data_IF_052380944470
#
_entry.id   IF_052380944470
#
_cell.length_a   1.000
_cell.length_b   1.000
_cell.length_c   1.000
_cell.angle_alpha   90.00
_cell.angle_beta   90.00
_cell.angle_gamma   90.00
#
_symmetry.space_group_name_H-M   'P 1'
#
loop_
_entity.id
_entity.type
_entity.pdbx_description
1 polymer ?
#
# COMPACT_ATOMS: atom_id res chain seq x y z
N UNK A 1 -0.03 15.31 2.51
CA UNK A 1 -1.31 15.43 1.91
C UNK A 1 -1.25 14.12 1.21
N UNK A 2 -2.34 12.90 1.37
CA UNK A 2 -2.10 12.04 0.57
C UNK A 2 -4.19 11.90 0.29
N UNK A 3 -4.45 11.52 -1.04
CA UNK A 3 -5.74 10.95 -1.07
C UNK A 3 -5.34 9.50 -1.51
N UNK A 4 -6.33 8.62 -0.65
CA UNK A 4 -6.41 7.24 -0.51
C UNK A 4 -7.52 6.35 -1.08
N UNK A 5 -6.87 5.96 -2.12
CA UNK A 5 -8.42 4.95 -2.44
C UNK A 5 -7.76 3.70 -1.56
N UNK A 6 -8.71 3.13 -0.46
CA UNK A 6 -8.39 1.70 0.23
C UNK A 6 -9.67 0.89 -0.49
N UNK A 7 -8.93 0.15 -0.94
CA UNK A 7 -9.42 -1.49 -1.56
C UNK A 7 -9.19 -2.88 -1.25
N UNK A 8 -8.87 -2.65 0.36
CA UNK A 8 -8.26 -3.59 1.01
C UNK A 8 -9.74 -4.62 1.51
N UNK A 9 -10.41 -4.32 1.55
CA UNK A 9 -12.25 -5.36 1.95
C UNK A 9 -11.86 -6.53 1.17
N UNK A 10 -13.05 -7.07 2.02
CA UNK A 10 -13.47 -8.70 1.33
C UNK A 10 -13.66 -8.60 -0.34
N UNK A 11 -12.85 -9.79 -0.35
CA UNK A 11 -13.12 -10.42 -2.07
C UNK A 11 -14.84 -10.33 -2.46
N UNK A 12 -15.32 -10.69 -1.55
CA UNK A 12 -16.93 -11.04 -2.11
C UNK A 12 -18.06 -10.18 -1.83
N UNK A 13 -17.30 -8.69 -1.52
CA UNK A 13 -18.16 -7.38 -1.50
C UNK A 13 -17.77 -6.18 -2.45
N UNK A 14 -18.71 -6.45 -3.89
CA UNK A 14 -18.82 -5.09 -4.60
C UNK A 14 -18.21 -3.53 -4.20
N UNK A 15 -18.49 -3.61 -2.89
CA UNK A 15 -18.86 -2.11 -2.14
C UNK A 15 -17.32 -1.73 -1.08
N UNK A 16 -16.81 -2.26 -1.35
CA UNK A 16 -15.72 -1.95 -0.27
C UNK A 16 -14.70 -1.01 -0.35
N UNK A 17 -14.55 -0.09 -1.41
CA UNK A 17 -13.69 0.66 -1.69
C UNK A 17 -13.83 1.85 -0.82
N UNK A 18 -13.08 1.92 -0.18
CA UNK A 18 -13.32 3.70 0.78
C UNK A 18 -12.16 4.43 0.24
N UNK A 19 -12.58 5.99 -0.13
CA UNK A 19 -12.05 7.17 -0.76
C UNK A 19 -12.14 7.96 0.15
N UNK A 20 -10.09 9.03 0.83
CA UNK A 20 -10.23 9.61 1.59
C UNK A 20 -8.68 10.18 1.64
N UNK A 21 -9.22 11.25 1.94
CA UNK A 21 -7.64 12.29 1.48
C UNK A 21 -7.57 12.28 3.53
N UNK A 22 -5.83 12.12 3.54
CA UNK A 22 -5.03 12.19 4.93
C UNK A 22 -4.75 13.24 4.82
N UNK A 23 -4.38 14.44 6.29
CA UNK A 23 -3.51 14.81 6.27
C UNK A 23 -3.02 14.48 7.45
N UNK A 24 -1.46 14.33 7.91
CA UNK A 24 -0.58 13.90 8.73
C UNK A 24 0.60 14.71 8.68
N UNK A 25 1.30 15.15 10.01
CA UNK A 25 2.97 15.31 9.74
C UNK A 25 3.77 14.23 10.83
N UNK A 26 4.62 14.19 10.45
CA UNK A 26 5.77 13.17 11.19
C UNK A 26 6.28 13.58 12.55
N UNK A 27 5.87 15.28 12.60
CA UNK A 27 6.44 16.09 13.76
C UNK A 27 4.84 15.84 14.99
N UNK A 28 5.06 15.84 15.81
CA UNK A 28 4.49 15.85 16.98
C UNK A 28 3.45 17.24 16.80
N UNK A 29 2.23 16.98 16.99
CA UNK A 29 1.02 18.25 16.82
C UNK A 29 -0.08 17.82 16.24
N UNK A 30 -1.17 18.67 16.51
CA UNK A 30 -2.76 18.16 16.08
C UNK A 30 -3.40 18.45 15.22
N UNK A 31 -2.53 19.25 13.64
CA UNK A 31 -3.07 20.16 12.86
C UNK A 31 -4.15 20.76 13.13
N UNK A 32 -4.49 21.48 14.00
CA UNK A 32 -5.57 22.19 14.00
C UNK A 32 -5.95 23.15 12.93
N UNK A 33 -5.38 23.90 13.08
CA UNK A 33 -4.73 25.19 12.40
C UNK A 33 -4.75 24.97 10.75
N UNK A 34 -3.71 24.18 11.05
CA UNK A 34 -3.79 23.51 8.92
C UNK A 34 -5.58 23.13 8.36
N UNK A 35 -6.29 22.48 9.53
CA UNK A 35 -7.16 21.83 8.91
C UNK A 35 -8.38 23.03 9.38
N UNK A 36 -8.39 24.01 10.31
CA UNK A 36 -9.28 25.08 9.97
C UNK A 36 -8.74 26.02 8.87
N UNK A 37 -7.95 26.17 9.01
CA UNK A 37 -7.64 27.44 7.41
C UNK A 37 -7.94 26.59 6.10
N UNK A 38 -7.91 24.95 6.10
CA UNK A 38 -8.13 24.26 4.41
C UNK A 38 -9.79 24.23 4.33
N UNK A 39 -10.00 24.11 5.64
CA UNK A 39 -11.90 23.68 5.81
C UNK A 39 -12.41 22.89 4.72
N UNK A 40 -12.07 21.79 4.32
CA UNK A 40 -12.72 21.05 3.59
C UNK A 40 -13.01 19.66 4.44
N UNK A 41 -13.76 20.19 5.80
CA UNK A 41 -14.43 18.96 6.75
C UNK A 41 -13.43 17.47 6.98
N UNK A 42 -12.06 18.01 7.56
CA UNK A 42 -11.43 17.15 7.91
C UNK A 42 -11.72 16.96 9.68
N UNK A 43 -11.46 15.46 9.58
CA UNK A 43 -11.93 14.86 11.24
C UNK A 43 -10.69 14.46 11.77
N UNK A 44 -10.13 14.95 12.90
CA UNK A 44 -8.67 14.87 13.52
C UNK A 44 -8.93 13.71 14.30
N UNK A 45 -8.33 12.85 14.66
CA UNK A 45 -8.27 11.81 16.30
C UNK A 45 -6.85 10.90 15.93
N UNK A 46 -6.80 10.32 16.88
CA UNK A 46 -6.02 8.82 16.95
C UNK A 46 -6.79 7.51 16.88
N UNK A 47 -8.03 7.35 17.28
CA UNK A 47 -9.26 6.49 16.67
C UNK A 47 -8.94 5.68 15.48
N UNK A 48 -8.08 6.04 14.26
CA UNK A 48 -8.37 5.29 13.33
C UNK A 48 -6.77 5.66 12.73
N UNK A 49 -5.63 4.61 13.36
CA UNK A 49 -4.51 4.73 13.14
C UNK A 49 -4.35 3.95 11.05
N UNK A 50 -3.85 4.73 10.46
CA UNK A 50 -3.67 4.06 9.03
C UNK A 50 -2.35 3.93 9.01
N UNK A 51 -2.58 2.69 8.48
CA UNK A 51 -1.51 1.71 7.86
C UNK A 51 -1.30 1.57 6.50
N UNK A 52 0.03 2.86 6.28
CA UNK A 52 0.26 2.93 4.82
C UNK A 52 1.12 1.72 4.17
N UNK A 53 0.65 0.87 4.69
CA UNK A 53 1.27 -0.50 3.95
C UNK A 53 2.93 -1.03 4.93
N UNK A 54 3.57 0.25 5.59
CA UNK A 54 4.14 -0.30 7.08
C UNK A 54 4.38 1.19 7.38
N UNK A 55 4.29 1.99 7.05
CA UNK A 55 3.86 3.66 8.28
C UNK A 55 2.72 3.88 8.68
N UNK A 56 2.88 3.87 9.70
CA UNK A 56 1.41 3.31 10.47
C UNK A 56 1.15 5.13 11.53
N UNK A 57 0.31 6.10 10.50
CA UNK A 57 0.04 6.99 11.18
C UNK A 57 -1.37 7.08 12.46
N UNK A 58 -0.17 7.40 13.43
CA UNK A 58 -0.72 7.34 14.61
C UNK A 58 -1.79 8.84 15.18
N UNK A 59 -1.74 9.65 14.47
CA UNK A 59 -2.21 11.04 14.70
C UNK A 59 -2.31 11.64 13.26
N UNK A 60 -3.66 11.48 12.55
CA UNK A 60 -3.93 11.83 11.66
C UNK A 60 -5.52 12.34 11.46
N UNK A 61 -5.78 13.50 10.12
CA UNK A 61 -7.27 13.94 9.92
C UNK A 61 -7.45 13.64 8.65
N UNK A 62 -8.39 13.52 8.24
CA UNK A 62 -9.23 12.58 7.16
C UNK A 62 -10.30 13.13 6.26
N UNK A 63 -10.44 13.38 4.98
CA UNK A 63 -12.13 13.71 4.76
C UNK A 63 -12.44 12.87 3.62
N UNK A 64 -13.92 12.39 3.83
CA UNK A 64 -14.28 12.08 2.77
C UNK A 64 -15.17 12.70 1.52
N UNK A 65 -14.56 14.10 1.91
CA UNK A 65 -15.48 14.84 0.86
C UNK A 65 -14.85 14.98 -0.40
N UNK A 66 -16.02 14.82 -1.93
CA UNK A 66 -15.33 15.12 -3.24
C UNK A 66 -14.17 13.64 -2.92
N UNK A 67 -14.16 12.62 -2.71
CA UNK A 67 -13.21 11.70 -2.74
C UNK A 67 -13.23 10.63 -3.90
N UNK A 68 -14.62 10.65 -4.52
CA UNK A 68 -14.64 10.07 -5.80
C UNK A 68 -14.22 10.07 -7.54
N UNK A 69 -13.58 11.23 -6.89
CA UNK A 69 -13.08 12.60 -8.65
C UNK A 69 -11.69 12.11 -8.08
N UNK A 70 -11.45 12.35 -9.94
CA UNK A 70 -9.97 12.14 -10.16
C UNK A 70 -9.10 10.42 -10.09
N UNK A 71 -9.82 9.57 -9.59
CA UNK A 71 -9.39 7.32 -10.37
C UNK A 71 -10.61 7.52 -10.67
N UNK A 72 -10.21 6.14 -10.70
CA UNK A 72 -11.37 5.46 -11.30
C UNK A 72 -10.91 3.51 -10.95
N UNK A 73 -11.52 2.98 -10.56
CA UNK A 73 -11.34 1.54 -10.35
C UNK A 73 -10.77 0.61 -11.41
N UNK A 74 -10.33 1.13 -12.74
CA UNK A 74 -9.48 0.76 -13.62
C UNK A 74 -7.47 0.88 -12.79
N UNK A 75 -7.83 2.06 -12.31
CA UNK A 75 -6.78 2.75 -11.75
C UNK A 75 -6.10 1.59 -10.23
N UNK A 76 -7.18 1.06 -9.83
CA UNK A 76 -6.80 0.32 -8.26
C UNK A 76 -5.89 -0.86 -8.74
N UNK A 77 -5.07 -1.37 -8.20
CA UNK A 77 -4.01 -2.28 -8.31
C UNK A 77 -4.51 -3.87 -8.11
N UNK A 78 -3.92 -4.51 -8.78
CA UNK A 78 -4.94 -5.99 -8.64
C UNK A 78 -3.57 -7.29 -7.65
N UNK A 79 -3.98 -7.76 -6.88
CA UNK A 79 -3.46 -8.93 -6.52
C UNK A 79 -4.29 -10.42 -6.68
N UNK A 80 -3.62 -11.24 -7.65
CA UNK A 80 -4.77 -11.83 -8.54
C UNK A 80 -3.46 -13.67 -8.24
N UNK A 81 -4.16 -14.60 -7.64
CA UNK A 81 -3.54 -16.02 -7.14
C UNK A 81 -3.91 -16.38 -8.55
N UNK A 82 -2.47 -16.95 -8.85
CA UNK A 82 -2.84 -17.98 -10.05
C UNK A 82 -2.83 -19.44 -9.51
N UNK A 83 -1.90 -20.10 -8.94
CA UNK A 83 -2.18 -21.18 -8.04
C UNK A 83 -1.67 -21.49 -6.39
N UNK A 84 -1.87 -22.13 -5.95
CA UNK A 84 -2.01 -22.27 -4.37
C UNK A 84 -1.80 -24.01 -4.42
N UNK A 85 -0.45 -24.57 -3.92
CA UNK A 85 -0.29 -25.74 -4.01
C UNK A 85 -0.69 -26.47 -2.68
N UNK A 86 -1.25 -27.73 -1.81
CA UNK A 86 -0.79 -27.69 -0.76
C UNK A 86 -0.73 -28.97 -0.34
N UNK A 87 -0.04 -30.06 -1.23
CA UNK A 87 0.73 -30.95 -1.30
C UNK A 87 2.02 -31.87 -0.04
N UNK A 88 2.78 -30.98 0.00
CA UNK A 88 3.83 -31.30 0.75
C UNK A 88 4.59 -29.88 1.57
N UNK A 89 4.61 -29.16 0.51
CA UNK A 89 5.01 -27.94 1.35
C UNK A 89 4.07 -26.88 0.57
N UNK A 90 3.74 -25.39 1.27
CA UNK A 90 2.75 -25.21 0.64
C UNK A 90 3.02 -24.05 -0.51
N UNK A 91 3.25 -23.73 -1.60
CA UNK A 91 3.44 -22.69 -2.29
C UNK A 91 2.36 -22.18 -3.26
N UNK A 92 2.23 -20.82 -3.27
CA UNK A 92 1.81 -20.33 -3.58
C UNK A 92 2.13 -19.17 -4.85
N UNK A 93 1.42 -19.32 -6.28
CA UNK A 93 1.99 -18.03 -7.00
C UNK A 93 0.84 -16.68 -6.87
N UNK A 94 1.47 -15.81 -7.07
CA UNK A 94 0.52 -14.50 -6.71
C UNK A 94 1.41 -13.45 -8.16
N UNK A 95 0.27 -13.23 -9.01
CA UNK A 95 0.55 -12.27 -10.27
C UNK A 95 -0.06 -10.86 -9.55
N UNK A 96 0.87 -10.02 -9.48
CA UNK A 96 1.03 -8.77 -8.98
C UNK A 96 0.66 -7.43 -10.33
N UNK A 97 -0.32 -6.77 -10.69
CA UNK A 97 -0.43 -5.57 -11.56
C UNK A 97 -0.53 -4.03 -11.15
N UNK A 98 0.77 -3.41 -10.64
CA UNK A 98 0.85 -1.72 -10.13
C UNK A 98 -0.07 -1.12 -11.47
N UNK A 99 -0.91 -1.38 -12.24
CA UNK A 99 -1.38 -0.60 -13.37
C UNK A 99 -1.02 0.84 -13.84
N UNK A 100 -1.33 1.53 -13.86
CA UNK A 100 -0.25 3.28 -14.06
C UNK A 100 0.83 3.19 -13.15
N UNK A 101 1.05 2.27 -11.64
CA UNK A 101 2.50 3.03 -11.44
C UNK A 101 3.38 1.75 -11.19
N UNK A 102 4.46 2.96 -10.71
CA UNK A 102 5.95 2.49 -10.83
C UNK A 102 6.94 3.06 -9.91
N UNK A 103 5.65 2.78 -8.64
CA UNK A 103 6.17 3.58 -7.38
C UNK A 103 5.21 2.54 -6.58
N UNK A 104 5.62 1.74 -5.75
CA UNK A 104 5.15 0.89 -5.04
C UNK A 104 5.57 0.51 -3.75
N UNK A 105 5.10 -0.53 -2.76
CA UNK A 105 5.17 -0.80 -1.66
C UNK A 105 4.72 -1.99 -1.55
N UNK A 106 5.64 -2.98 -1.33
CA UNK A 106 4.70 -4.50 -0.69
C UNK A 106 5.24 -4.94 0.49
N UNK A 107 4.38 -5.33 1.57
CA UNK A 107 4.55 -6.08 2.58
C UNK A 107 4.04 -7.56 2.31
N UNK A 108 5.21 -8.04 2.77
CA UNK A 108 5.16 -10.11 2.85
C UNK A 108 5.01 -10.55 4.02
N UNK A 109 4.06 -10.86 4.84
CA UNK A 109 4.05 -11.58 6.26
C UNK A 109 4.52 -12.56 6.17
N UNK A 110 5.94 -12.50 7.43
CA UNK A 110 6.56 -13.36 7.49
C UNK A 110 6.58 -14.45 8.66
N UNK A 111 5.41 -14.13 9.31
CA UNK A 111 4.60 -15.13 10.42
C UNK A 111 4.38 -16.41 9.47
N UNK A 112 3.91 -16.10 8.31
CA UNK A 112 2.77 -17.38 7.29
C UNK A 112 4.17 -17.75 6.37
N UNK A 113 5.10 -16.43 5.68
CA UNK A 113 5.71 -16.92 4.90
C UNK A 113 7.03 -17.45 4.97
N UNK A 114 8.12 -18.18 4.86
CA UNK A 114 9.49 -18.55 5.09
C UNK A 114 10.10 -17.65 4.15
N UNK A 115 10.16 -17.80 3.05
CA UNK A 115 10.72 -17.36 1.71
C UNK A 115 9.71 -17.37 0.55
N UNK A 116 10.56 -16.39 -0.86
CA UNK A 116 10.00 -15.91 -1.40
C UNK A 116 10.91 -16.04 -2.62
N UNK A 117 10.06 -15.72 -4.61
CA UNK A 117 10.95 -15.71 -5.27
C UNK A 117 10.08 -13.94 -6.16
N UNK A 118 10.37 -13.27 -6.37
CA UNK A 118 10.00 -12.00 -6.92
C UNK A 118 10.75 -11.96 -8.27
N UNK A 119 9.60 -11.61 -9.59
CA UNK A 119 10.12 -11.99 -10.79
C UNK A 119 9.38 -10.99 -12.08
N UNK A 120 9.82 -10.22 -12.64
CA UNK A 120 9.03 -9.73 -13.89
C UNK A 120 7.93 -10.64 -14.50
N UNK A 121 6.84 -10.42 -14.24
CA UNK A 121 6.10 -10.93 -15.35
C UNK A 121 6.59 -11.30 -16.92
N UNK A 122 6.65 -10.12 -17.64
CA UNK A 122 7.17 -10.38 -18.78
C UNK A 122 8.36 -11.07 -19.59
N UNK A 123 9.85 -10.63 -19.02
CA UNK A 123 10.77 -11.24 -18.88
C UNK A 123 11.24 -12.41 -18.30
N UNK A 124 10.39 -13.07 -17.23
CA UNK A 124 11.04 -13.60 -16.21
C UNK A 124 12.22 -13.87 -15.31
N UNK A 125 12.56 -12.26 -15.19
CA UNK A 125 13.87 -11.95 -15.19
C UNK A 125 14.02 -11.90 -13.62
N UNK A 126 14.41 -12.28 -12.68
CA UNK A 126 14.79 -12.38 -10.87
C UNK A 126 15.27 -10.96 -10.95
N UNK A 127 14.07 -10.36 -10.06
CA UNK A 127 14.00 -8.86 -9.65
C UNK A 127 15.06 -8.55 -8.08
N UNK A 128 14.62 -9.70 -7.32
CA UNK A 128 15.24 -10.00 -6.17
C UNK A 128 15.73 -11.55 -5.57
N UNK A 129 17.64 -11.49 -5.93
CA UNK A 129 17.55 -12.91 -6.17
C UNK A 129 18.19 -13.03 -4.44
N UNK A 130 18.03 -14.52 -4.16
CA UNK A 130 18.83 -15.21 -2.92
C UNK A 130 19.62 -14.35 -2.07
N UNK A 131 20.93 -14.18 -3.04
CA UNK A 131 22.08 -13.50 -2.66
C UNK A 131 22.05 -12.29 -2.15
N UNK A 132 21.75 -12.02 -2.29
CA UNK A 132 20.77 -10.01 -1.14
C UNK A 132 20.54 -10.31 -0.16
N UNK A 133 20.01 -11.72 0.39
CA UNK A 133 19.20 -11.64 2.12
C UNK A 133 20.14 -11.56 2.90
N UNK A 134 21.46 -12.07 2.99
CA UNK A 134 22.43 -12.33 4.22
C UNK A 134 22.45 -10.80 5.22
N UNK A 135 22.20 -9.84 3.71
CA UNK A 135 22.63 -8.45 5.15
C UNK A 135 21.45 -7.16 4.66
N UNK A 136 20.83 -7.40 5.56
CA UNK A 136 19.48 -6.09 5.58
C UNK A 136 18.11 -6.21 5.23
N UNK A 137 17.49 -7.29 5.54
CA UNK A 137 16.13 -7.22 5.84
C UNK A 137 15.34 -6.51 6.49
N UNK A 138 15.03 -5.23 6.46
CA UNK A 138 15.00 -4.46 7.52
C UNK A 138 13.34 -4.93 7.73
N UNK A 139 13.14 -5.88 8.61
CA UNK A 139 12.24 -6.94 9.19
C UNK A 139 11.78 -5.49 10.07
N UNK A 140 10.39 -5.27 9.78
CA UNK A 140 9.67 -4.30 10.94
C UNK A 140 8.33 -4.87 11.36
N UNK A 141 8.29 -5.91 12.84
CA UNK A 141 6.97 -6.10 13.23
C UNK A 141 6.35 -7.71 12.48
N UNK A 142 7.39 -8.54 11.76
CA UNK A 142 6.75 -10.09 11.44
C UNK A 142 6.69 -9.26 9.68
N UNK A 143 7.01 -8.42 9.36
CA UNK A 143 6.84 -7.92 7.77
C UNK A 143 8.49 -8.03 7.31
N UNK A 144 8.23 -8.49 5.81
CA UNK A 144 9.33 -8.06 5.06
C UNK A 144 8.67 -6.98 4.37
N UNK A 145 9.66 -5.68 4.01
CA UNK A 145 8.59 -4.47 3.27
C UNK A 145 9.80 -4.63 1.74
N UNK A 146 9.37 -4.79 0.71
CA UNK A 146 10.19 -3.95 -0.46
C UNK A 146 9.45 -3.00 -1.02
N UNK A 147 10.40 -2.30 -1.40
CA UNK A 147 9.91 -0.58 -1.92
C UNK A 147 10.59 -0.74 -3.45
N UNK A 148 9.57 -0.28 -4.32
CA UNK A 148 10.21 -0.12 -5.69
C UNK A 148 9.83 1.08 -6.10
N UNK A 149 10.72 2.27 -6.92
CA UNK A 149 10.38 3.40 -7.47
C UNK A 149 11.51 3.02 -8.92
N UNK A 150 11.10 2.93 -10.08
CA UNK A 150 11.65 2.46 -11.23
C UNK A 150 11.13 3.83 -12.20
N UNK A 151 11.81 4.22 -13.34
CA UNK A 151 11.48 4.87 -14.26
C UNK A 151 10.30 4.67 -15.51
N UNK A 152 9.94 5.95 -16.22
CA UNK A 152 8.71 5.94 -17.04
C UNK A 152 8.60 4.02 -17.88
N UNK A 153 9.61 3.25 -18.02
CA UNK A 153 9.28 2.00 -18.66
C UNK A 153 9.70 1.07 -17.49
N UNK A 154 9.29 0.89 -16.09
CA UNK A 154 9.45 0.37 -15.18
C UNK A 154 8.52 -1.27 -15.38
N UNK A 155 9.06 -2.16 -15.51
CA UNK A 155 8.03 -3.02 -15.10
C UNK A 155 6.96 -2.48 -14.08
N UNK A 156 5.44 -3.17 -14.45
CA UNK A 156 4.20 -2.98 -13.32
C UNK A 156 3.67 -4.11 -13.52
N UNK A 157 4.04 -5.48 -14.14
CA UNK A 157 3.91 -6.93 -13.46
C UNK A 157 4.38 -7.71 -13.12
N UNK A 158 4.24 -8.31 -12.29
CA UNK A 158 5.49 -9.05 -11.47
C UNK A 158 4.79 -10.50 -11.00
N UNK A 159 5.45 -11.70 -10.87
CA UNK A 159 5.12 -12.12 -10.45
C UNK A 159 5.92 -12.81 -9.00
N UNK A 160 5.32 -13.54 -7.75
CA UNK A 160 5.59 -13.80 -6.50
C UNK A 160 5.67 -15.16 -6.60
N UNK A 161 5.94 -15.93 -6.19
CA UNK A 161 6.72 -17.26 -5.58
C UNK A 161 6.53 -17.00 -4.04
N UNK A 162 5.14 -18.23 -3.23
CA UNK A 162 5.72 -17.89 -1.73
C UNK A 162 5.83 -19.14 -1.23
N UNK A 163 6.40 -19.33 -0.43
CA UNK A 163 6.92 -20.96 0.44
C UNK A 163 6.54 -20.65 1.43
N UNK A 164 5.57 -21.11 1.77
CA UNK A 164 4.90 -20.66 3.05
C UNK A 164 5.74 -21.80 4.14
N UNK A 165 5.73 -21.59 5.59
CA UNK A 165 6.44 -22.06 6.85
C UNK A 165 5.69 -23.65 7.01
N UNK A 166 6.01 -24.43 6.95
CA UNK A 166 5.77 -25.77 8.04
C UNK A 166 4.55 -25.24 9.63
N UNK A 167 4.04 -25.72 9.12
CA UNK A 167 2.29 -25.43 10.06
C UNK A 167 1.20 -24.59 10.16
N UNK A 168 1.97 -23.10 9.16
CA UNK A 168 1.31 -22.23 9.00
C UNK A 168 -0.18 -22.50 8.09
N UNK A 169 -0.38 -23.46 7.83
CA UNK A 169 -1.63 -23.78 7.26
C UNK A 169 -2.92 -24.09 8.42
N UNK A 170 -2.84 -23.92 9.26
CA UNK A 170 -3.70 -23.72 10.71
C UNK A 170 -4.13 -22.52 11.07
N UNK A 171 -3.47 -21.50 10.78
CA UNK A 171 -3.80 -19.67 11.02
C UNK A 171 -4.95 -19.77 10.21
N UNK A 172 -6.16 -19.59 11.59
CA UNK A 172 -7.67 -19.08 11.59
C UNK A 172 -7.25 -17.08 11.72
N UNK A 173 -6.25 -16.97 11.31
CA UNK A 173 -6.02 -15.72 11.10
C UNK A 173 -6.44 -14.79 10.25
N UNK A 174 -7.54 -13.87 10.19
CA UNK A 174 -8.04 -13.05 9.30
C UNK A 174 -6.85 -11.79 8.98
N UNK A 175 -6.10 -12.45 8.99
CA UNK A 175 -5.04 -11.31 8.64
C UNK A 175 -4.54 -10.83 7.13
N UNK A 176 -3.58 -10.17 6.48
CA UNK A 176 -3.47 -9.95 5.54
C UNK A 176 -1.84 -11.18 5.40
N UNK A 177 -2.06 -11.78 4.27
CA UNK A 177 -0.61 -12.00 3.68
C UNK A 177 0.14 -10.86 2.96
N UNK A 178 -0.65 -10.39 1.94
CA UNK A 178 0.15 -9.04 1.16
C UNK A 178 -0.40 -8.56 1.86
N UNK A 179 0.26 -6.96 1.42
CA UNK A 179 -0.24 -5.48 1.47
C UNK A 179 0.40 -4.56 0.59
N UNK A 180 -0.41 -3.91 -0.71
CA UNK A 180 0.16 -3.31 -1.11
C UNK A 180 -0.22 -1.84 -1.34
N UNK A 181 0.87 -1.01 -1.57
CA UNK A 181 0.83 0.06 -1.76
C UNK A 181 0.99 0.48 -3.36
N UNK A 182 0.67 1.59 -4.06
CA UNK A 182 0.96 1.98 -4.93
C UNK A 182 1.05 3.57 -4.86
N UNK A 183 1.49 4.41 -5.38
CA UNK A 183 1.74 5.84 -5.59
C UNK A 183 1.45 6.07 -6.89
N UNK A 184 0.50 7.07 -7.33
CA UNK A 184 0.25 7.29 -8.36
C UNK A 184 0.49 9.17 -8.56
N UNK A 185 1.35 9.75 -9.68
CA UNK A 185 1.79 10.96 -10.19
C UNK A 185 0.51 11.49 -10.51
N UNK A 186 -0.70 11.74 -9.75
CA UNK A 186 -2.19 12.28 -10.32
C UNK A 186 -2.31 13.04 -8.91
N UNK A 187 -2.90 14.69 -9.23
CA UNK A 187 -3.36 15.38 -8.33
C UNK A 187 -5.08 15.58 -8.54
N UNK A 188 -5.45 15.30 -7.46
CA UNK A 188 -7.23 14.52 -7.68
C UNK A 188 -8.07 15.89 -7.73
N UNK A 189 -9.08 16.41 -7.61
CA UNK A 189 -9.90 17.61 -7.33
C UNK A 189 -9.72 18.17 -5.97
N UNK A 190 -9.50 17.22 -5.07
CA UNK A 190 -10.19 17.60 -3.33
C UNK A 190 -8.75 17.45 -2.84
N UNK A 191 -7.51 16.90 -3.59
CA UNK A 191 -6.31 17.48 -3.06
C UNK A 191 -5.63 18.80 -3.81
N UNK A 192 -5.93 18.86 -4.78
CA UNK A 192 -5.74 20.43 -5.27
C UNK A 192 -6.19 21.34 -4.50
N UNK A 193 -7.59 21.31 -4.15
CA UNK A 193 -8.01 22.37 -3.53
C UNK A 193 -7.85 22.30 -1.93
N UNK A 194 -7.06 21.33 -1.23
CA UNK A 194 -6.58 20.77 -0.16
C UNK A 194 -5.15 21.83 -0.23
N UNK A 195 -4.31 21.35 -1.49
CA UNK A 195 -2.67 21.92 -1.33
C UNK A 195 -2.80 23.48 -1.34
N UNK A 196 -3.93 23.99 -2.49
CA UNK A 196 -4.20 25.67 -2.57
C UNK A 196 -4.12 26.31 -1.39
N UNK A 197 -5.10 25.69 -0.29
CA UNK A 197 -5.57 26.27 1.00
C UNK A 197 -4.35 25.94 2.12
N UNK A 198 -3.59 24.90 1.82
CA UNK A 198 -2.05 24.52 2.58
C UNK A 198 -1.65 25.90 3.43
N UNK A 199 -1.80 26.18 4.47
CA UNK A 199 -0.83 27.17 5.47
C UNK A 199 0.44 27.40 4.32
N UNK A 200 1.05 28.64 4.79
CA UNK A 200 2.30 28.94 3.76
C UNK A 200 3.91 28.56 4.30
N UNK A 201 3.21 27.76 5.73
CA UNK A 201 4.50 27.19 6.49
C UNK A 201 4.60 26.08 7.05
N UNK A 202 3.77 25.31 6.06
CA UNK A 202 3.46 23.38 5.87
C UNK A 202 4.33 23.58 4.11
N UNK A 203 4.72 22.82 4.24
CA UNK A 203 5.18 21.89 3.13
C UNK A 203 4.95 20.70 2.75
N UNK A 204 5.08 20.14 1.58
CA UNK A 204 4.86 19.00 1.15
C UNK A 204 5.86 18.52 1.75
N UNK A 205 6.32 17.56 3.10
CA UNK A 205 7.50 17.29 3.36
C UNK A 205 7.87 15.64 2.33
N UNK A 206 8.25 16.36 1.29
CA UNK A 206 8.95 14.64 0.95
C UNK A 206 10.62 13.86 1.36
N UNK A 207 10.14 12.82 1.52
CA UNK A 207 11.18 12.07 1.82
C UNK A 207 11.64 11.75 0.15
N UNK A 208 12.98 11.40 -0.06
CA UNK A 208 13.06 11.00 -1.50
C UNK A 208 12.34 9.39 -1.66
N UNK A 209 11.86 8.76 -0.33
CA UNK A 209 10.53 7.67 -0.88
C UNK A 209 9.54 8.43 -0.19
N UNK A 210 9.08 9.57 -0.13
CA UNK A 210 7.86 10.17 -0.15
C UNK A 210 6.43 9.76 -1.38
N UNK A 211 5.50 9.11 -1.16
CA UNK A 211 4.79 8.94 -1.86
C UNK A 211 4.30 10.55 -2.48
N UNK A 212 3.34 9.60 -3.65
CA UNK A 212 2.62 10.71 -4.77
C UNK A 212 1.57 10.76 -3.97
N UNK A 213 1.02 11.86 -4.44
CA UNK A 213 -0.48 12.47 -3.45
C UNK A 213 -1.40 11.50 -3.84
N UNK A 214 -1.62 11.14 -4.99
CA UNK A 214 -2.71 9.75 -4.74
C UNK A 214 -2.01 8.39 -4.24
N UNK A 215 -2.59 7.41 -3.46
CA UNK A 215 -2.01 6.10 -3.66
C UNK A 215 -3.48 5.35 -3.47
N UNK A 216 -2.72 4.08 -3.75
CA UNK A 216 -4.14 3.02 -3.56
C UNK A 216 -3.29 1.83 -2.88
N UNK A 217 -4.57 1.43 -2.17
CA UNK A 217 -4.14 0.08 -1.14
C UNK A 217 -4.87 -1.48 -1.73
N UNK A 218 -4.27 -2.34 -1.02
CA UNK A 218 -4.64 -3.50 -1.85
C UNK A 218 -4.56 -4.52 -0.90
N UNK A 219 -5.06 -5.50 -0.22
CA UNK A 219 -4.71 -6.60 0.73
C UNK A 219 -4.75 -8.02 -0.33
N UNK A 220 -4.02 -8.99 -0.17
CA UNK A 220 -4.00 -10.22 0.18
C UNK A 220 -4.13 -10.83 1.20
N UNK A 221 -5.95 -11.49 1.73
CA UNK A 221 -5.86 -12.11 2.75
C UNK A 221 -5.03 -13.45 3.01
N UNK A 222 -4.88 -13.89 4.27
CA UNK A 222 -4.26 -15.42 4.76
C UNK A 222 -5.13 -16.52 3.81
N UNK A 223 -5.96 -16.41 3.73
CA UNK A 223 -7.33 -17.44 3.41
C UNK A 223 -7.62 -16.97 2.13
N UNK A 224 -7.30 -16.43 1.56
CA UNK A 224 -7.80 -16.27 -0.12
C UNK A 224 -8.44 -17.27 -0.66
#
# INVERSE_FOLDING_TARGET
VVHVVDATGKLDERHDTVSYVSLFSTTPGNLNKEVEQINENFVCGKDKPIDFVTFSVKYGCWTYNDTMSGWSEADIPTIHVKSDTKENERITQVSIDTKESVRWVLAINTKEIEDFKFTDARSSEELISEDISEDKKSSVDDWHIIQFSGGKNAPRLFDLTLYWKSGSAQSTDNGSLLKLRTDVNRLTPITERVLEKLPRWCSLFGKSTSPHTLAFLRNLPVNF
#
